data_IF_254140951054
#
_entry.id   IF_254140951054
#
_cell.length_a   1.000
_cell.length_b   1.000
_cell.length_c   1.000
_cell.angle_alpha   90.00
_cell.angle_beta   90.00
_cell.angle_gamma   90.00
#
_symmetry.space_group_name_H-M   'P 1'
#
loop_
_entity.id
_entity.type
_entity.pdbx_description
1 polymer ?
#
# COMPACT_ATOMS: atom_id res chain seq x y z
N UNK A 1 -6.13 31.38 6.68
CA UNK A 1 -6.77 30.29 6.44
C UNK A 1 -6.82 29.70 5.58
N UNK A 2 -7.63 30.29 4.73
CA UNK A 2 -9.31 30.00 4.11
C UNK A 2 -8.50 29.49 2.51
N UNK A 3 -7.12 29.84 2.12
CA UNK A 3 -6.63 29.76 0.89
C UNK A 3 -5.16 29.28 1.07
N UNK A 4 -4.52 28.60 2.54
CA UNK A 4 -3.15 27.77 2.48
C UNK A 4 -3.14 26.18 2.69
N UNK A 5 -4.47 26.01 3.24
CA UNK A 5 -4.62 24.90 3.87
C UNK A 5 -5.51 23.72 2.86
N UNK A 6 -5.28 22.78 2.66
CA UNK A 6 -6.12 21.40 2.11
C UNK A 6 -5.77 20.29 3.17
N UNK A 7 -6.79 19.97 3.06
CA UNK A 7 -7.23 18.56 3.23
C UNK A 7 -7.22 17.12 2.58
N UNK A 8 -6.24 16.81 2.69
CA UNK A 8 -5.96 15.37 1.86
C UNK A 8 -6.21 14.10 2.62
N UNK A 9 -7.40 13.43 2.22
CA UNK A 9 -7.80 12.38 2.84
C UNK A 9 -7.46 11.16 2.33
N UNK A 10 -6.53 9.96 2.60
CA UNK A 10 -5.84 9.02 2.54
C UNK A 10 -7.16 7.10 3.25
N UNK A 11 -8.27 7.75 3.57
CA UNK A 11 -8.81 6.56 4.23
C UNK A 11 -10.31 6.72 4.23
N UNK A 12 -10.73 5.08 3.63
CA UNK A 12 -12.54 5.47 3.65
C UNK A 12 -12.92 4.74 4.73
N UNK A 13 -12.19 4.87 5.83
CA UNK A 13 -12.54 4.18 7.04
C UNK A 13 -12.55 4.89 8.33
N UNK A 14 -13.90 5.41 8.51
CA UNK A 14 -14.21 6.28 9.62
C UNK A 14 -13.61 6.05 10.75
N UNK A 15 -13.12 4.50 11.36
CA UNK A 15 -12.39 4.96 12.27
C UNK A 15 -10.81 5.11 12.33
N UNK A 16 -10.26 5.00 10.81
CA UNK A 16 -9.37 5.88 10.47
C UNK A 16 -9.04 7.82 10.47
N UNK A 17 -10.06 7.94 10.86
CA UNK A 17 -10.12 9.52 11.14
C UNK A 17 -9.46 10.06 12.60
N UNK A 18 -8.76 10.64 12.37
CA UNK A 18 -8.04 11.04 13.76
C UNK A 18 -9.22 11.75 14.48
N UNK A 19 -9.38 11.06 15.60
CA UNK A 19 -10.34 11.73 16.83
C UNK A 19 -9.49 11.70 18.14
N UNK A 20 -9.10 13.31 19.02
CA UNK A 20 -8.46 12.97 20.29
C UNK A 20 -9.42 13.70 21.43
N UNK A 21 -9.17 12.50 22.27
CA UNK A 21 -10.16 13.62 23.75
C UNK A 21 -9.71 15.10 23.94
N UNK A 22 -10.83 16.04 24.44
CA UNK A 22 -10.51 17.23 24.51
C UNK A 22 -9.31 17.51 25.47
N UNK A 23 -9.46 16.93 26.43
CA UNK A 23 -8.05 16.70 27.83
C UNK A 23 -7.18 16.60 27.50
N UNK A 24 -6.99 15.42 26.34
CA UNK A 24 -5.32 15.01 25.83
C UNK A 24 -4.63 16.49 24.98
N UNK A 25 -5.83 17.41 24.39
CA UNK A 25 -5.01 18.62 23.80
C UNK A 25 -4.57 19.28 24.74
N UNK A 26 -5.83 19.24 26.14
CA UNK A 26 -5.32 20.55 26.91
C UNK A 26 -4.05 19.79 27.54
N UNK A 27 -3.48 18.76 27.73
CA UNK A 27 -2.59 18.36 28.36
C UNK A 27 -1.13 19.06 27.26
N UNK A 28 -1.35 18.34 26.51
CA UNK A 28 -0.67 18.34 25.32
C UNK A 28 0.09 19.57 24.14
N UNK A 29 -1.36 20.87 24.37
CA UNK A 29 -1.13 21.66 23.62
C UNK A 29 -2.56 22.69 24.03
N UNK A 30 -2.12 23.12 25.65
CA UNK A 30 -3.16 23.99 25.79
C UNK A 30 -3.19 25.33 25.04
N UNK A 31 -2.49 25.63 24.70
CA UNK A 31 -2.75 27.18 23.92
C UNK A 31 -3.98 27.12 22.87
N UNK A 32 -3.62 26.13 22.23
CA UNK A 32 -4.57 25.70 21.10
C UNK A 32 -5.74 25.62 21.30
N UNK A 33 -6.58 25.16 22.62
CA UNK A 33 -7.83 24.72 22.99
C UNK A 33 -8.54 25.64 22.99
N UNK A 34 -7.99 26.64 23.02
CA UNK A 34 -9.58 28.02 23.24
C UNK A 34 -9.83 27.91 21.75
N UNK A 35 -8.70 28.05 21.04
CA UNK A 35 -8.92 28.14 19.45
C UNK A 35 -9.17 26.84 18.66
N UNK A 36 -9.76 26.24 19.19
CA UNK A 36 -10.45 24.74 18.52
C UNK A 36 -11.76 24.96 18.74
N UNK A 37 -12.19 25.56 20.54
CA UNK A 37 -13.59 26.05 21.17
C UNK A 37 -13.94 26.69 20.11
N UNK A 38 -13.28 27.93 19.98
CA UNK A 38 -13.87 28.73 19.02
C UNK A 38 -14.26 28.59 18.06
N UNK A 39 -13.45 28.10 17.34
CA UNK A 39 -13.60 27.25 15.83
C UNK A 39 -15.04 26.28 15.43
N UNK A 40 -14.78 25.21 17.05
CA UNK A 40 -16.52 24.49 16.89
C UNK A 40 -17.44 25.78 17.60
N UNK A 41 -17.66 26.46 18.08
CA UNK A 41 -18.67 27.59 18.33
C UNK A 41 -19.12 28.01 16.79
N UNK A 42 -18.19 28.77 16.20
CA UNK A 42 -18.76 29.40 14.68
C UNK A 42 -19.20 28.17 13.76
N UNK A 43 -18.47 26.84 14.17
CA UNK A 43 -19.47 26.10 13.00
C UNK A 43 -20.92 25.46 13.62
N UNK A 44 -20.85 25.55 15.25
CA UNK A 44 -22.55 25.56 15.55
C UNK A 44 -23.32 26.51 15.17
N UNK A 45 -22.91 28.10 15.46
CA UNK A 45 -24.06 29.10 14.80
C UNK A 45 -24.10 28.92 13.40
N UNK A 46 -23.67 28.12 12.48
CA UNK A 46 -23.52 27.85 11.24
C UNK A 46 -24.72 26.77 10.95
N UNK A 47 -24.13 25.33 11.68
CA UNK A 47 -25.05 24.54 10.69
C UNK A 47 -25.44 23.77 12.28
N UNK A 48 -26.29 23.04 11.97
CA UNK A 48 -27.52 22.63 13.21
C UNK A 48 -27.27 20.69 12.88
N UNK A 49 -26.50 20.13 11.76
CA UNK A 49 -25.96 18.98 11.69
C UNK A 49 -24.71 18.60 12.60
N UNK A 50 -25.25 17.70 14.16
CA UNK A 50 -24.18 17.64 15.16
C UNK A 50 -22.79 16.98 14.20
N UNK A 51 -23.39 16.13 13.04
CA UNK A 51 -22.23 15.11 12.46
C UNK A 51 -21.05 15.64 11.74
N UNK A 52 -21.08 16.97 11.83
CA UNK A 52 -20.09 18.03 11.26
C UNK A 52 -19.45 18.65 12.04
N UNK A 53 -20.05 18.83 13.08
CA UNK A 53 -18.94 19.66 14.47
C UNK A 53 -18.12 18.87 14.92
N UNK A 54 -16.82 19.96 15.09
CA UNK A 54 -15.27 19.81 15.22
C UNK A 54 -15.34 18.67 16.68
N UNK A 55 -16.08 19.27 17.91
CA UNK A 55 -15.88 18.70 19.04
C UNK A 55 -17.27 18.07 19.06
N UNK A 56 -17.44 16.54 20.03
CA UNK A 56 -18.41 15.89 19.50
C UNK A 56 -19.30 15.97 21.00
N UNK A 57 -20.51 15.12 21.38
CA UNK A 57 -21.23 15.07 22.32
C UNK A 57 -19.96 14.26 23.61
N UNK A 58 -19.13 13.68 23.21
CA UNK A 58 -18.17 13.14 24.28
C UNK A 58 -17.08 13.79 24.49
N UNK A 59 -16.63 15.14 24.17
CA UNK A 59 -15.53 15.71 24.34
C UNK A 59 -14.49 15.21 23.09
N UNK A 60 -14.77 14.81 22.38
CA UNK A 60 -13.59 14.32 21.52
C UNK A 60 -13.35 15.08 20.58
N UNK A 61 -12.21 15.42 19.98
CA UNK A 61 -11.85 16.77 18.82
C UNK A 61 -11.92 15.49 17.39
N UNK A 62 -12.66 16.34 16.19
CA UNK A 62 -12.43 15.54 15.50
C UNK A 62 -11.63 16.67 14.20
N UNK A 63 -10.20 15.93 14.13
CA UNK A 63 -9.10 16.66 13.27
C UNK A 63 -9.78 16.71 11.97
N UNK A 64 -10.17 16.33 11.25
CA UNK A 64 -10.60 16.39 9.44
C UNK A 64 -11.80 17.20 9.33
N UNK A 65 -12.54 16.87 10.84
CA UNK A 65 -13.81 18.08 10.78
C UNK A 65 -13.38 19.40 10.28
N UNK A 66 -12.41 19.97 11.50
CA UNK A 66 -11.53 21.21 11.60
C UNK A 66 -10.79 21.60 10.16
N UNK A 67 -10.40 20.64 9.81
CA UNK A 67 -9.32 20.94 8.32
C UNK A 67 -10.62 20.85 7.18
N UNK A 68 -11.52 20.36 7.15
CA UNK A 68 -12.52 20.36 5.76
C UNK A 68 -13.77 21.86 6.53
N UNK A 69 -13.64 22.14 7.50
CA UNK A 69 -14.36 23.28 7.65
C UNK A 69 -13.52 24.36 7.64
N UNK A 70 -12.23 24.94 7.41
CA UNK A 70 -11.64 25.87 7.39
C UNK A 70 -10.29 25.86 6.31
N UNK A 71 -10.30 24.66 5.71
CA UNK A 71 -9.08 24.53 4.35
C UNK A 71 -10.00 24.90 3.40
N UNK A 72 -9.85 25.14 2.50
CA UNK A 72 -10.01 25.68 0.77
C UNK A 72 -10.74 24.95 0.25
N UNK A 73 -9.68 23.53 -0.34
CA UNK A 73 -9.70 22.18 -0.84
C UNK A 73 -9.99 20.79 0.60
N UNK A 74 -10.44 19.91 -0.37
CA UNK A 74 -10.69 18.60 0.07
C UNK A 74 -10.70 17.72 -0.86
N UNK A 75 -9.86 16.65 -0.65
CA UNK A 75 -9.27 15.91 -2.16
C UNK A 75 -9.26 13.94 -1.86
N UNK A 76 -9.91 13.31 -2.21
CA UNK A 76 -9.58 11.93 -2.56
C UNK A 76 -8.12 11.87 -2.99
N UNK A 77 -7.57 10.27 -3.40
CA UNK A 77 -6.30 10.26 -3.55
C UNK A 77 -6.70 9.52 -5.13
N UNK A 78 -8.20 8.88 -5.22
CA UNK A 78 -7.96 8.04 -6.48
C UNK A 78 -9.18 8.64 -6.57
N UNK A 79 -9.99 8.50 -8.17
CA UNK A 79 -11.45 9.03 -8.27
C UNK A 79 -12.33 8.04 -7.42
N UNK A 80 -12.48 6.89 -7.57
CA UNK A 80 -12.96 6.24 -6.33
C UNK A 80 -13.45 6.46 -5.43
N UNK A 81 -11.92 6.45 -4.70
CA UNK A 81 -11.72 6.80 -3.61
C UNK A 81 -12.48 7.99 -2.70
N UNK A 82 -12.53 9.52 -4.13
CA UNK A 82 -13.05 10.61 -3.84
C UNK A 82 -14.76 10.51 -4.15
N UNK A 83 -15.42 9.59 -5.03
CA UNK A 83 -16.85 9.34 -4.94
C UNK A 83 -16.90 8.59 -3.37
N UNK A 84 -16.42 7.69 -3.32
CA UNK A 84 -16.64 7.46 -1.60
C UNK A 84 -16.73 8.39 -0.60
N UNK A 85 -16.28 8.90 -0.40
CA UNK A 85 -15.94 10.37 0.40
C UNK A 85 -17.20 11.09 0.21
N UNK A 86 -17.33 11.28 -0.65
CA UNK A 86 -18.25 12.25 -1.42
C UNK A 86 -19.98 12.08 -1.38
N UNK A 87 -20.44 10.85 -1.30
CA UNK A 87 -21.68 9.79 -1.38
C UNK A 87 -21.30 9.21 -0.10
N UNK A 88 -20.52 9.18 0.63
CA UNK A 88 -20.66 7.82 1.87
C UNK A 88 -19.99 8.40 2.78
N UNK A 89 -18.42 8.63 3.30
CA UNK A 89 -17.79 8.71 4.58
C UNK A 89 -18.03 10.39 4.61
N UNK A 90 -17.88 11.20 3.97
CA UNK A 90 -17.91 12.98 4.01
C UNK A 90 -19.12 13.75 3.43
N UNK A 91 -19.98 12.81 3.15
CA UNK A 91 -21.48 13.48 2.59
C UNK A 91 -21.47 13.96 3.08
N UNK A 92 -21.90 14.43 4.16
CA UNK A 92 -22.90 15.77 5.24
C UNK A 92 -21.65 16.71 5.15
N UNK A 93 -20.41 16.87 4.76
CA UNK A 93 -19.61 18.09 4.45
C UNK A 93 -20.22 18.19 2.87
N UNK A 94 -19.84 17.43 1.95
CA UNK A 94 -20.07 17.50 0.56
C UNK A 94 -21.83 18.34 0.36
N UNK A 95 -22.46 17.74 0.78
CA UNK A 95 -23.55 18.24 1.43
C UNK A 95 -23.27 20.19 1.14
N UNK A 96 -22.57 20.78 2.34
CA UNK A 96 -22.21 22.20 2.68
C UNK A 96 -21.36 22.82 1.98
N UNK A 97 -20.16 21.38 1.54
CA UNK A 97 -18.90 22.64 0.48
C UNK A 97 -18.72 21.82 -0.44
N UNK A 98 -19.81 21.45 -1.42
CA UNK A 98 -19.67 20.63 -2.55
C UNK A 98 -18.35 21.14 -3.57
N UNK A 99 -18.24 22.34 -3.17
CA UNK A 99 -16.67 23.20 -4.37
C UNK A 99 -15.27 22.89 -3.86
N UNK A 100 -15.46 22.46 -2.51
CA UNK A 100 -13.95 21.94 -2.03
C UNK A 100 -13.81 20.42 -2.15
N UNK A 101 -14.63 19.83 -3.27
CA UNK A 101 -14.25 18.22 -3.13
C UNK A 101 -13.77 18.01 -4.77
N UNK A 102 -12.28 17.72 -4.29
CA UNK A 102 -12.22 17.45 -5.90
C UNK A 102 -11.03 16.03 -5.76
N UNK A 103 -10.33 15.25 -6.87
CA UNK A 103 -10.12 14.38 -6.53
C UNK A 103 -8.37 14.65 -7.13
N UNK A 104 -7.49 14.05 -6.20
CA UNK A 104 -5.92 13.95 -6.74
C UNK A 104 -5.59 12.95 -6.86
N UNK A 105 -5.69 12.44 -7.70
CA UNK A 105 -4.78 11.14 -7.93
C UNK A 105 -3.50 11.01 -7.47
N UNK A 106 -3.61 9.56 -6.70
CA UNK A 106 -1.73 9.54 -6.14
C UNK A 106 -0.98 9.23 -7.57
N UNK A 107 0.44 9.77 -7.42
CA UNK A 107 1.34 9.88 -8.68
C UNK A 107 1.94 8.87 -8.67
N UNK A 108 3.00 8.12 -9.33
CA UNK A 108 3.79 7.64 -8.97
C UNK A 108 4.96 7.97 -10.66
N UNK A 109 6.32 8.47 -10.10
CA UNK A 109 6.99 8.64 -11.12
C UNK A 109 7.11 7.15 -11.98
N UNK A 110 7.39 7.02 -13.13
CA UNK A 110 8.17 6.03 -14.21
C UNK A 110 9.48 6.34 -14.00
N UNK A 111 9.79 7.50 -14.00
CA UNK A 111 11.61 7.47 -13.58
C UNK A 111 12.24 6.35 -13.09
N UNK A 112 11.73 6.45 -11.72
CA UNK A 112 12.31 6.06 -10.45
C UNK A 112 11.53 4.74 -10.66
N UNK A 113 10.85 4.49 -10.68
CA UNK A 113 9.75 2.94 -10.93
C UNK A 113 10.01 1.91 -11.74
N UNK A 114 10.29 2.47 -13.09
CA UNK A 114 10.40 2.16 -14.08
C UNK A 114 11.90 1.63 -14.64
N UNK A 115 12.32 3.47 -14.89
CA UNK A 115 13.50 3.61 -15.32
C UNK A 115 15.07 3.13 -14.66
N UNK A 116 15.02 3.82 -13.38
CA UNK A 116 16.08 3.63 -12.35
C UNK A 116 15.81 2.09 -12.00
N UNK A 117 14.44 1.42 -11.58
CA UNK A 117 14.44 0.42 -10.46
C UNK A 117 15.32 -1.28 -11.51
N UNK A 118 14.46 -0.87 -12.94
CA UNK A 118 14.65 -1.92 -14.02
C UNK A 118 15.18 -1.66 -15.38
N UNK A 119 16.94 -1.02 -15.21
CA UNK A 119 17.50 -0.77 -15.83
C UNK A 119 17.45 -1.50 -17.46
N UNK A 120 17.15 -3.13 -17.33
CA UNK A 120 16.57 -4.35 -18.26
C UNK A 120 15.62 -3.82 -19.59
N UNK A 121 14.47 -3.92 -18.36
CA UNK A 121 13.34 -3.69 -18.82
C UNK A 121 13.59 -2.62 -19.53
N UNK A 122 13.99 -1.04 -19.37
CA UNK A 122 13.98 -0.04 -19.82
C UNK A 122 15.16 -0.21 -20.94
N UNK A 123 15.85 -0.73 -21.08
CA UNK A 123 16.68 -1.03 -22.21
C UNK A 123 15.79 -1.61 -23.13
N UNK A 124 15.26 -2.63 -23.04
CA UNK A 124 14.02 -3.13 -23.80
C UNK A 124 13.09 -2.57 -24.83
N UNK A 125 12.40 -1.32 -23.47
CA UNK A 125 11.28 -0.59 -24.13
C UNK A 125 11.90 0.22 -25.04
N UNK A 126 13.70 1.26 -24.43
CA UNK A 126 14.31 2.04 -25.83
C UNK A 126 14.34 1.68 -27.02
N UNK A 127 14.67 0.66 -26.96
CA UNK A 127 15.28 -0.67 -28.71
C UNK A 127 13.64 -0.91 -28.88
N UNK A 128 13.02 -1.01 -28.62
CA UNK A 128 11.61 -1.37 -29.39
C UNK A 128 10.92 -0.24 -29.88
N UNK A 129 10.89 0.96 -29.12
CA UNK A 129 10.00 1.98 -29.56
C UNK A 129 10.62 3.56 -28.89
N UNK A 130 12.17 3.38 -28.51
CA UNK A 130 12.75 4.88 -29.09
C UNK A 130 12.87 5.04 -27.55
N UNK A 131 13.69 6.19 -27.08
CA UNK A 131 13.47 7.02 -26.09
C UNK A 131 12.55 8.02 -25.42
N UNK A 132 11.84 8.47 -26.45
CA UNK A 132 10.52 9.16 -26.11
C UNK A 132 9.76 9.21 -24.77
N UNK A 133 9.65 8.17 -24.44
CA UNK A 133 8.86 7.46 -23.03
C UNK A 133 9.29 8.45 -22.04
N UNK A 134 10.86 8.52 -21.89
CA UNK A 134 11.35 8.91 -20.82
C UNK A 134 10.97 10.53 -20.17
N UNK A 135 10.25 11.32 -21.36
CA UNK A 135 9.54 12.30 -20.85
C UNK A 135 8.01 12.26 -21.25
N UNK A 136 7.42 11.36 -22.40
CA UNK A 136 6.13 11.55 -22.01
C UNK A 136 5.88 10.17 -22.53
N UNK A 137 5.09 9.97 -21.17
CA UNK A 137 5.06 8.20 -20.96
C UNK A 137 3.87 7.65 -21.28
N UNK A 138 2.94 8.38 -22.06
CA UNK A 138 1.95 7.85 -23.61
C UNK A 138 2.17 7.37 -24.69
N UNK A 139 4.22 7.09 -24.69
CA UNK A 139 4.55 6.80 -25.95
C UNK A 139 4.81 5.32 -25.74
N UNK A 140 4.75 5.11 -24.30
CA UNK A 140 4.30 3.37 -23.91
C UNK A 140 3.13 2.70 -24.87
N UNK A 141 1.75 3.10 -24.59
CA UNK A 141 1.23 2.39 -25.69
C UNK A 141 1.26 2.13 -26.90
N UNK A 142 2.86 2.11 -27.74
CA UNK A 142 3.16 1.77 -28.77
C UNK A 142 3.53 0.29 -28.70
N UNK A 143 3.90 -0.50 -27.22
CA UNK A 143 4.30 -1.22 -26.87
C UNK A 143 3.09 -2.65 -27.06
N UNK A 144 1.61 -1.95 -27.04
CA UNK A 144 0.68 -2.96 -27.52
C UNK A 144 1.15 -3.95 -28.99
N UNK A 145 1.66 -2.95 -29.74
CA UNK A 145 2.14 -3.78 -31.15
C UNK A 145 2.68 -4.92 -31.06
N UNK A 146 3.41 -5.10 -29.75
CA UNK A 146 4.29 -6.45 -29.73
C UNK A 146 3.75 -7.28 -28.62
N UNK A 147 2.20 -6.85 -28.41
CA UNK A 147 1.55 -8.08 -27.56
C UNK A 147 1.62 -9.76 -27.83
N UNK A 148 1.94 -9.73 -29.91
CA UNK A 148 1.69 -10.76 -29.95
C UNK A 148 3.47 -11.20 -30.72
N UNK A 149 4.50 -10.81 -30.07
CA UNK A 149 5.40 -11.00 -30.99
C UNK A 149 6.37 -11.37 -30.05
N UNK A 150 6.28 -13.45 -30.06
CA UNK A 150 7.15 -13.74 -29.78
C UNK A 150 8.70 -13.87 -29.09
N UNK A 151 8.95 -13.09 -30.27
CA UNK A 151 10.75 -12.71 -29.54
C UNK A 151 10.80 -11.66 -28.69
N UNK A 152 9.72 -10.75 -28.92
CA UNK A 152 9.40 -9.99 -27.60
C UNK A 152 9.56 -10.45 -26.60
N UNK A 153 8.54 -11.46 -26.09
CA UNK A 153 7.40 -12.41 -24.89
C UNK A 153 8.99 -12.94 -24.24
N UNK A 154 9.55 -13.82 -25.04
CA UNK A 154 10.75 -14.56 -24.71
C UNK A 154 11.93 -13.28 -23.84
N UNK A 155 12.06 -12.43 -24.83
CA UNK A 155 12.91 -11.26 -24.38
C UNK A 155 12.36 -10.99 -22.59
N UNK A 156 11.42 -10.47 -22.96
CA UNK A 156 10.32 -9.56 -21.65
C UNK A 156 10.94 -10.82 -20.36
N UNK A 157 10.20 -12.24 -20.62
CA UNK A 157 11.01 -13.45 -19.68
C UNK A 157 12.36 -13.59 -19.60
N UNK A 158 12.84 -12.91 -20.14
CA UNK A 158 14.73 -12.71 -19.92
C UNK A 158 14.78 -12.14 -18.99
N UNK A 159 14.69 -10.83 -18.99
CA UNK A 159 14.09 -9.89 -18.45
C UNK A 159 13.93 -10.26 -16.72
N UNK A 160 12.71 -10.62 -16.60
CA UNK A 160 11.38 -11.63 -15.79
C UNK A 160 12.67 -12.16 -15.14
N UNK A 161 13.27 -13.15 -15.62
CA UNK A 161 14.41 -13.99 -15.06
C UNK A 161 15.53 -13.68 -14.42
N UNK A 162 16.31 -12.40 -15.06
CA UNK A 162 17.26 -12.26 -14.68
C UNK A 162 16.83 -11.31 -13.50
N UNK A 163 15.79 -10.38 -13.26
CA UNK A 163 15.65 -10.05 -11.83
C UNK A 163 15.17 -10.53 -10.65
N UNK A 164 14.31 -11.98 -10.86
CA UNK A 164 14.14 -13.33 -10.02
C UNK A 164 15.35 -13.92 -9.93
N UNK A 165 16.52 -13.92 -10.66
CA UNK A 165 17.97 -14.18 -9.76
C UNK A 165 18.31 -13.23 -9.14
N UNK A 166 18.55 -11.77 -8.91
CA UNK A 166 18.83 -10.87 -8.27
C UNK A 166 18.06 -10.78 -6.70
N UNK A 167 16.57 -10.85 -7.07
CA UNK A 167 16.34 -11.28 -5.91
C UNK A 167 16.87 -12.61 -4.48
N UNK A 168 16.67 -13.99 -5.86
CA UNK A 168 17.43 -14.95 -5.14
C UNK A 168 18.50 -14.70 -4.62
N UNK A 169 19.76 -13.97 -5.65
CA UNK A 169 20.71 -13.85 -4.86
C UNK A 169 20.89 -13.09 -3.45
N UNK A 170 19.60 -11.65 -3.76
CA UNK A 170 19.80 -10.95 -2.39
C UNK A 170 18.88 -11.89 -0.95
N UNK A 171 18.08 -12.07 -1.07
CA UNK A 171 17.77 -12.74 -0.03
C UNK A 171 19.02 -13.99 0.23
N UNK A 172 19.31 -14.82 -0.55
CA UNK A 172 20.70 -15.90 0.19
C UNK A 172 21.86 -14.99 1.00
N UNK A 173 22.06 -13.44 0.23
CA UNK A 173 22.96 -12.95 0.87
C UNK A 173 22.56 -12.13 1.87
N UNK A 174 21.68 -12.14 2.60
CA UNK A 174 21.21 -11.47 3.63
C UNK A 174 20.32 -12.18 4.49
N UNK A 175 19.83 -13.11 4.61
CA UNK A 175 19.12 -14.34 5.25
C UNK A 175 19.61 -15.72 4.84
N UNK A 176 19.98 -15.97 4.22
CA UNK A 176 20.69 -17.03 4.06
C UNK A 176 19.45 -18.11 3.22
N UNK A 177 18.83 -17.74 2.70
CA UNK A 177 17.16 -18.60 2.26
C UNK A 177 17.66 -18.87 1.03
N UNK A 178 17.93 -19.81 0.48
CA UNK A 178 17.73 -20.41 -1.22
C UNK A 178 16.55 -20.48 -1.62
N UNK A 179 16.20 -19.90 -2.55
CA UNK A 179 14.87 -20.15 -3.13
C UNK A 179 15.15 -20.37 -4.83
N UNK A 180 13.72 -21.22 -5.12
CA UNK A 180 14.19 -21.45 -6.83
C UNK A 180 13.53 -20.22 -7.45
N UNK A 181 14.65 -19.86 -8.53
CA UNK A 181 13.59 -18.65 -9.44
C UNK A 181 12.80 -18.93 -10.63
N UNK A 182 12.78 -20.06 -10.56
CA UNK A 182 11.66 -20.92 -11.66
C UNK A 182 10.25 -21.56 -10.92
N UNK A 183 10.27 -21.24 -9.59
CA UNK A 183 9.08 -20.99 -8.74
C UNK A 183 8.00 -19.90 -9.14
N UNK A 184 6.60 -19.99 -8.87
CA UNK A 184 5.75 -19.26 -9.26
C UNK A 184 6.67 -18.33 -7.28
N UNK A 185 6.94 -16.57 -7.82
CA UNK A 185 6.66 -15.81 -6.62
C UNK A 185 5.17 -15.17 -6.64
N UNK A 186 5.12 -15.53 -5.03
CA UNK A 186 4.01 -14.68 -4.44
C UNK A 186 4.24 -13.75 -3.69
N UNK A 187 4.04 -12.68 -4.08
CA UNK A 187 4.50 -11.52 -3.21
C UNK A 187 3.63 -10.23 -2.66
N UNK A 188 3.60 -10.77 -1.60
CA UNK A 188 2.69 -9.40 -0.66
C UNK A 188 3.58 -8.46 0.23
N UNK A 189 4.05 -7.50 -0.27
CA UNK A 189 4.76 -6.41 -0.08
C UNK A 189 3.95 -4.97 0.04
N UNK A 190 3.82 -4.77 1.74
CA UNK A 190 3.40 -3.38 1.76
C UNK A 190 2.82 -3.37 3.77
N UNK A 191 3.33 -2.22 4.18
CA UNK A 191 3.33 -2.17 5.30
C UNK A 191 1.62 -3.22 6.14
N UNK A 192 2.06 -3.77 7.27
CA UNK A 192 1.19 -4.44 8.00
C UNK A 192 -0.07 -3.57 8.49
N UNK A 193 -0.76 -4.20 8.07
CA UNK A 193 -2.42 -3.58 8.85
C UNK A 193 -3.25 -4.89 8.31
N UNK A 194 -4.45 -4.99 9.42
CA UNK A 194 -5.37 -5.70 9.40
C UNK A 194 -6.18 -6.47 8.15
N UNK A 195 -6.77 -4.94 7.46
CA UNK A 195 -7.57 -4.54 6.40
C UNK A 195 -6.59 -5.24 5.04
N UNK A 196 -4.87 -4.99 5.22
CA UNK A 196 -4.50 -5.45 4.14
C UNK A 196 -4.56 -6.85 3.83
N UNK A 197 -4.96 -7.90 5.23
CA UNK A 197 -5.53 -8.88 4.87
C UNK A 197 -4.33 -10.39 5.07
N UNK A 198 -2.69 -9.86 5.17
CA UNK A 198 -1.88 -10.37 5.70
C UNK A 198 -2.12 -11.27 6.24
N UNK A 199 -2.80 -11.46 7.09
CA UNK A 199 -3.19 -12.97 7.95
C UNK A 199 -3.80 -13.82 7.16
N UNK A 200 -4.58 -13.42 6.48
CA UNK A 200 -5.36 -14.17 5.21
C UNK A 200 -4.72 -14.82 4.10
N UNK A 201 -3.10 -14.63 3.78
CA UNK A 201 -2.70 -14.93 3.33
C UNK A 201 -1.83 -16.21 3.92
N UNK A 202 -1.02 -15.55 5.33
CA UNK A 202 -0.52 -16.39 6.38
C UNK A 202 -1.44 -17.94 6.72
N UNK A 203 -2.81 -17.79 6.25
CA UNK A 203 -3.85 -19.22 6.69
C UNK A 203 -3.92 -19.84 5.54
N UNK A 204 -3.25 -18.97 4.17
CA UNK A 204 -3.49 -20.00 2.99
C UNK A 204 -2.11 -20.49 2.48
N UNK A 205 -1.10 -20.11 3.35
CA UNK A 205 0.26 -20.40 3.04
C UNK A 205 0.16 -21.62 3.97
N UNK A 206 -0.08 -21.94 5.48
CA UNK A 206 -0.82 -22.74 6.22
C UNK A 206 -1.83 -24.05 5.37
N UNK A 207 -2.75 -23.54 4.70
CA UNK A 207 -3.49 -24.62 4.38
C UNK A 207 -2.75 -25.27 3.10
N UNK A 208 -1.58 -24.62 2.34
CA UNK A 208 -0.90 -25.29 1.06
C UNK A 208 -0.03 -26.04 1.82
N UNK A 209 0.36 -25.58 3.23
CA UNK A 209 1.60 -26.90 3.83
C UNK A 209 0.77 -27.81 4.13
N UNK A 210 -0.26 -27.71 4.68
CA UNK A 210 -1.38 -29.06 5.02
C UNK A 210 -1.84 -29.57 3.68
N UNK A 211 -1.59 -29.28 2.85
CA UNK A 211 -2.63 -29.66 1.54
C UNK A 211 -0.80 -30.43 1.24
N UNK A 212 -0.27 -30.03 0.66
CA UNK A 212 1.52 -31.14 0.43
C UNK A 212 1.25 -31.86 1.27
N UNK A 213 1.36 -31.63 2.67
CA UNK A 213 1.57 -32.93 3.65
C UNK A 213 0.68 -33.98 3.60
N UNK A 214 -0.70 -33.60 2.73
CA UNK A 214 -1.54 -34.99 2.57
C UNK A 214 -1.44 -35.63 0.97
N UNK A 215 -0.38 -34.87 0.24
CA UNK A 215 0.35 -35.94 -0.75
C UNK A 215 -0.53 -35.04 -2.22
N UNK A 216 -1.10 -33.77 -1.96
CA UNK A 216 -1.20 -33.00 -2.79
C UNK A 216 -0.12 -31.53 -3.95
N UNK A 217 0.82 -32.71 -4.31
CA UNK A 217 2.32 -31.97 -4.83
C UNK A 217 1.47 -31.05 -5.84
N UNK A 218 2.26 -29.53 -5.91
CA UNK A 218 1.78 -28.47 -6.74
C UNK A 218 2.33 -28.79 -7.90
N UNK A 219 2.24 -28.58 -9.33
CA UNK A 219 2.69 -29.11 -10.35
C UNK A 219 4.17 -28.01 -11.07
N UNK A 220 4.09 -26.66 -10.07
CA UNK A 220 5.34 -25.34 -9.96
C UNK A 220 5.36 -25.29 -8.73
N UNK A 221 6.60 -25.52 -8.14
CA UNK A 221 6.90 -24.59 -6.72
C UNK A 221 6.31 -23.20 -6.80
N UNK A 222 6.20 -22.87 -5.27
CA UNK A 222 5.42 -21.66 -4.82
C UNK A 222 6.61 -21.22 -3.90
N UNK A 223 7.06 -19.83 -4.24
CA UNK A 223 7.90 -18.99 -3.00
C UNK A 223 6.71 -17.88 -2.62
N UNK A 224 6.30 -17.74 -1.28
CA UNK A 224 5.75 -16.69 -0.96
C UNK A 224 6.43 -16.09 0.06
N UNK A 225 6.21 -14.57 -0.69
CA UNK A 225 7.71 -13.46 -0.02
C UNK A 225 6.81 -12.45 0.77
N UNK A 226 6.89 -12.04 1.48
CA UNK A 226 6.44 -10.84 2.47
C UNK A 226 7.29 -10.01 3.00
N UNK A 227 6.95 -8.64 2.89
CA UNK A 227 7.75 -7.72 3.18
C UNK A 227 6.83 -7.19 3.82
N UNK A 228 6.80 -6.42 5.08
CA UNK A 228 6.30 -5.76 5.98
C UNK A 228 7.02 -4.97 7.24
N UNK A 229 6.15 -3.94 7.54
CA UNK A 229 7.02 -3.43 9.13
C UNK A 229 5.42 -3.07 9.62
N UNK A 230 5.70 -3.46 10.96
CA UNK A 230 4.32 -2.99 12.04
C UNK A 230 4.64 -1.30 13.02
N UNK A 231 3.98 -0.76 12.93
CA UNK A 231 3.87 0.20 14.21
C UNK A 231 4.14 -0.01 15.88
N UNK A 232 5.28 0.33 16.05
CA UNK A 232 5.49 -0.37 17.74
C UNK A 232 4.95 -0.52 18.26
N UNK A 233 3.49 0.43 18.63
CA UNK A 233 2.49 0.21 19.64
C UNK A 233 1.14 -0.86 18.84
N UNK A 234 2.07 -0.90 17.72
CA UNK A 234 0.59 -1.99 16.98
C UNK A 234 0.76 -3.28 17.30
N UNK A 235 0.04 -4.05 18.53
CA UNK A 235 0.58 -5.68 18.84
C UNK A 235 0.18 -6.91 17.94
N UNK A 236 -1.07 -6.55 17.30
CA UNK A 236 -2.17 -7.40 15.92
C UNK A 236 -0.37 -7.58 15.12
N UNK A 237 -0.47 -6.75 14.59
CA UNK A 237 0.54 -6.51 13.37
C UNK A 237 1.71 -7.29 13.75
N UNK A 238 2.48 -7.38 15.07
CA UNK A 238 3.57 -7.63 15.57
C UNK A 238 3.40 -8.83 15.42
N UNK A 239 2.42 -9.43 16.18
CA UNK A 239 1.69 -10.93 16.06
C UNK A 239 1.61 -11.84 14.73
N UNK A 240 1.12 -11.09 13.48
CA UNK A 240 1.17 -11.48 12.24
C UNK A 240 2.43 -11.54 11.62
N UNK A 241 3.43 -10.57 11.84
CA UNK A 241 4.70 -10.44 11.52
C UNK A 241 5.45 -11.94 12.36
N UNK A 242 5.14 -12.20 13.83
CA UNK A 242 5.90 -13.40 14.66
C UNK A 242 5.03 -14.88 14.11
N UNK A 243 3.65 -14.85 13.29
CA UNK A 243 3.09 -15.69 12.85
C UNK A 243 3.97 -15.78 11.45
N UNK A 244 4.20 -15.73 10.79
CA UNK A 244 5.00 -15.38 8.96
C UNK A 244 5.72 -15.72 9.19
N UNK A 245 6.73 -15.59 10.76
CA UNK A 245 8.39 -15.79 11.08
C UNK A 245 8.16 -17.45 11.69
N UNK A 246 7.31 -18.29 12.10
CA UNK A 246 7.06 -18.77 12.45
C UNK A 246 6.84 -19.96 11.23
N UNK A 247 6.10 -19.79 10.83
CA UNK A 247 5.52 -20.61 8.99
C UNK A 247 7.06 -20.37 8.17
N UNK A 248 8.12 -19.54 8.26
CA UNK A 248 9.21 -19.23 7.07
C UNK A 248 9.74 -20.40 7.71
N UNK A 249 10.24 -20.92 9.02
CA UNK A 249 11.00 -21.71 9.82
C UNK A 249 10.50 -22.88 9.77
N UNK A 250 8.84 -22.94 10.04
CA UNK A 250 8.17 -24.20 9.56
C UNK A 250 8.57 -24.82 8.73
N UNK A 251 8.50 -24.28 7.91
CA UNK A 251 7.98 -24.93 5.89
C UNK A 251 9.16 -24.59 5.41
N UNK A 252 10.42 -23.57 5.18
CA UNK A 252 11.47 -24.13 5.14
C UNK A 252 12.25 -25.25 5.37
N UNK A 253 12.26 -25.46 6.45
CA UNK A 253 12.45 -26.94 7.20
C UNK A 253 12.08 -28.35 7.23
N UNK A 254 11.12 -28.37 6.56
CA UNK A 254 10.67 -29.46 6.23
C UNK A 254 10.73 -29.84 4.70
N UNK A 255 11.42 -31.37 5.12
CA UNK A 255 11.96 -32.08 3.58
C UNK A 255 10.88 -32.43 2.91
N UNK A 256 9.91 -32.56 3.96
CA UNK A 256 8.88 -32.91 2.13
C UNK A 256 7.98 -31.45 1.59
N UNK A 257 8.26 -30.50 2.50
CA UNK A 257 7.53 -29.54 1.78
C UNK A 257 8.13 -28.48 1.60
N UNK A 258 9.61 -28.30 1.89
CA UNK A 258 10.22 -27.12 1.15
C UNK A 258 10.74 -27.42 -0.49
N UNK A 259 10.76 -28.10 -0.95
CA UNK A 259 10.87 -27.69 -2.64
C UNK A 259 9.66 -27.70 -3.35
N UNK A 260 8.56 -27.65 -2.77
CA UNK A 260 7.25 -27.44 -3.29
C UNK A 260 6.54 -25.63 -2.86
N UNK A 261 7.24 -25.45 -1.87
CA UNK A 261 6.79 -24.21 -1.03
C UNK A 261 7.62 -23.85 0.26
N UNK A 262 8.23 -22.36 -0.41
CA UNK A 262 9.17 -21.95 0.65
C UNK A 262 8.31 -20.39 1.10
N UNK A 263 8.75 -20.60 1.86
CA UNK A 263 8.56 -18.77 2.86
C UNK A 263 9.46 -17.97 2.97
N UNK A 264 9.45 -16.39 2.75
CA UNK A 264 10.57 -15.40 3.04
C UNK A 264 9.69 -14.20 3.36
N UNK A 265 10.00 -14.05 4.27
CA UNK A 265 9.42 -12.56 4.94
C UNK A 265 11.46 -11.77 5.07
N UNK A 266 11.11 -10.53 3.86
CA UNK A 266 12.34 -9.98 3.67
C UNK A 266 12.33 -8.64 4.93
N UNK A 267 13.34 -9.06 5.30
CA UNK A 267 13.88 -8.02 6.85
C UNK A 267 14.19 -6.56 6.22
N UNK A 268 14.13 -5.68 6.92
CA UNK A 268 14.30 -4.15 6.48
C UNK A 268 13.51 -3.53 5.48
N UNK A 269 11.88 -3.96 5.33
CA UNK A 269 11.21 -3.39 4.33
C UNK A 269 10.88 -2.00 4.42
N UNK A 270 11.52 -1.80 2.91
CA UNK A 270 11.09 -0.05 2.52
C UNK A 270 11.31 0.21 1.36
N UNK A 271 10.35 0.89 0.88
CA UNK A 271 10.18 1.43 -0.48
C UNK A 271 10.70 1.37 -1.41
N UNK A 272 12.18 1.22 -1.38
CA UNK A 272 13.24 1.04 -2.51
C UNK A 272 13.30 -0.47 -2.83
N UNK A 273 13.66 -1.26 -1.85
CA UNK A 273 13.55 -2.79 -1.86
C UNK A 273 12.79 -3.62 -2.75
N UNK A 274 11.44 -3.62 -2.82
CA UNK A 274 10.38 -3.81 -3.76
C UNK A 274 10.33 -3.08 -4.95
N UNK A 275 10.78 -1.86 -5.54
CA UNK A 275 10.40 -1.50 -6.58
C UNK A 275 10.91 -2.36 -7.72
N UNK A 276 12.08 -3.14 -7.30
CA UNK A 276 13.15 -3.30 -8.37
C UNK A 276 12.57 -5.13 -8.83
N UNK A 277 11.77 -5.36 -8.53
CA UNK A 277 11.46 -6.87 -8.69
C UNK A 277 9.58 -6.81 -8.66
N UNK A 278 9.17 -6.03 -7.78
CA UNK A 278 7.72 -6.74 -7.20
C UNK A 278 6.91 -5.53 -8.26
N UNK A 279 7.33 -4.86 -8.59
CA UNK A 279 6.46 -4.21 -10.14
C UNK A 279 6.23 -5.06 -11.04
N UNK A 280 6.92 -5.79 -10.97
CA UNK A 280 6.92 -6.76 -12.43
C UNK A 280 5.87 -8.00 -12.21
N UNK A 281 5.02 -7.77 -11.39
CA UNK A 281 3.72 -8.77 -11.25
C UNK A 281 2.47 -7.75 -11.26
N UNK A 282 2.36 -6.94 -11.13
CA UNK A 282 0.88 -6.15 -11.37
C UNK A 282 0.32 -5.97 -12.47
#
# INVERSE_FOLDING_TARGET
>A
MSHTCAYTNHTILAEALETWPAAYLEKAVPQLVPIIRELDRRVRERFTDESVYIIDSDERVHMAHMDIHYGFSVNGVAYLHTEILKNKELNNFYKIYPDKFNNKTNGITFRRWLIHCNEPLTDMITQLIGDGFRQDAMQLEKLAGYAGDEKVLNRLLEVKMANKRRLKKYILDTQGIDIDENSIFDIQVKRLHEYKRQQMNALYVIFKYLDIKRGNIPSTPVTVIFGAKAAPAYTIAKDIIHLILCLQQLINNDPDVSPYLKVVMIENYNCLLYTSDAADEL
#
